data_IF_559755747373
#
_entry.id   IF_559755747373
#
_cell.length_a   1.000
_cell.length_b   1.000
_cell.length_c   1.000
_cell.angle_alpha   90.00
_cell.angle_beta   90.00
_cell.angle_gamma   90.00
#
_symmetry.space_group_name_H-M   'P 1'
#
loop_
_entity.id
_entity.type
_entity.pdbx_description
1 polymer ?
#
# COMPACT_ATOMS: atom_id res chain seq x y z
N UNK A 1 -12.64 -23.91 -4.42
CA UNK A 1 -11.51 -22.95 -3.55
C UNK A 1 -11.02 -22.11 -4.06
N UNK A 2 -11.57 -20.60 -3.70
CA UNK A 2 -11.24 -19.51 -4.84
C UNK A 2 -10.15 -18.73 -4.11
N UNK A 3 -9.63 -18.67 -2.74
CA UNK A 3 -9.00 -17.74 -2.14
C UNK A 3 -7.11 -18.06 -2.60
N UNK A 4 -6.99 -19.10 -2.87
CA UNK A 4 -5.17 -19.17 -2.98
C UNK A 4 -4.39 -18.30 -4.50
N UNK A 5 -6.00 -18.23 -4.93
CA UNK A 5 -5.33 -17.14 -6.20
C UNK A 5 -5.10 -15.83 -5.88
N UNK A 6 -5.94 -15.36 -4.79
CA UNK A 6 -6.22 -13.68 -4.73
C UNK A 6 -4.46 -13.23 -3.39
N UNK A 7 -4.60 -14.38 -2.49
CA UNK A 7 -3.21 -13.89 -1.86
C UNK A 7 -2.37 -14.11 -2.65
N UNK A 8 -2.00 -14.92 -3.59
CA UNK A 8 -0.37 -14.96 -4.53
C UNK A 8 -0.46 -13.82 -5.51
N UNK A 9 -1.57 -13.08 -5.78
CA UNK A 9 -1.19 -11.97 -6.00
C UNK A 9 -1.14 -10.93 -5.36
N UNK A 10 -1.94 -10.83 -4.20
CA UNK A 10 -1.72 -9.59 -3.29
C UNK A 10 -0.15 -10.25 -2.47
N UNK A 11 0.72 -11.52 -2.56
CA UNK A 11 2.13 -11.79 -2.14
C UNK A 11 2.96 -10.86 -3.49
N UNK A 12 2.54 -11.20 -4.72
CA UNK A 12 2.72 -10.69 -6.00
C UNK A 12 2.80 -8.85 -6.12
N UNK A 13 1.94 -8.55 -5.59
CA UNK A 13 1.93 -7.06 -5.35
C UNK A 13 2.22 -6.27 -4.16
N UNK A 14 2.84 -6.87 -3.21
CA UNK A 14 3.65 -7.11 -2.07
C UNK A 14 5.27 -6.40 -2.43
N UNK A 15 5.43 -7.62 -3.10
CA UNK A 15 6.91 -7.66 -3.45
C UNK A 15 7.01 -6.44 -4.44
N UNK A 16 5.92 -6.27 -5.58
CA UNK A 16 6.32 -4.54 -6.35
C UNK A 16 6.01 -3.67 -5.87
N UNK A 17 5.58 -3.62 -4.40
CA UNK A 17 5.42 -1.88 -4.14
C UNK A 17 6.98 -2.02 -3.34
N UNK A 18 7.05 -3.32 -2.70
CA UNK A 18 8.43 -3.19 -1.74
C UNK A 18 9.44 -2.91 -3.03
N UNK A 19 9.81 -3.62 -4.10
CA UNK A 19 10.78 -3.29 -5.44
C UNK A 19 10.18 -1.85 -5.35
N UNK A 20 9.46 -0.85 -6.09
CA UNK A 20 9.31 0.20 -6.04
C UNK A 20 9.74 1.39 -4.72
N UNK A 21 9.61 1.49 -3.34
CA UNK A 21 9.74 1.98 -2.41
C UNK A 21 11.31 1.63 -2.42
N UNK A 22 12.12 0.42 -2.92
CA UNK A 22 13.34 -0.16 -2.15
C UNK A 22 14.29 0.78 -3.61
N UNK A 23 14.16 0.89 -4.95
CA UNK A 23 14.64 1.62 -5.76
C UNK A 23 14.76 2.86 -5.52
N UNK A 24 13.50 3.95 -4.93
CA UNK A 24 13.65 5.64 -4.11
C UNK A 24 14.69 5.33 -2.97
N UNK A 25 15.10 4.00 -2.51
CA UNK A 25 15.80 4.52 -1.52
C UNK A 25 15.38 4.32 -0.05
N UNK A 26 13.84 4.41 -0.19
CA UNK A 26 13.07 4.91 1.07
C UNK A 26 12.72 3.63 2.04
N UNK A 27 13.00 2.08 1.84
CA UNK A 27 12.45 1.41 2.33
C UNK A 27 12.93 0.93 3.65
N UNK A 28 14.06 1.46 4.17
CA UNK A 28 14.80 2.36 5.29
C UNK A 28 13.72 2.77 6.15
N UNK A 29 13.07 3.70 5.80
CA UNK A 29 11.84 4.65 6.29
C UNK A 29 10.86 3.27 6.88
N UNK A 30 10.76 2.73 6.19
CA UNK A 30 9.13 1.62 6.19
C UNK A 30 9.14 0.87 7.86
N UNK A 31 8.17 1.08 8.69
CA UNK A 31 8.57 0.59 10.23
C UNK A 31 8.63 -0.97 9.92
N UNK A 32 9.75 -1.77 10.75
CA UNK A 32 9.82 -3.14 10.57
C UNK A 32 8.71 -4.07 10.58
N UNK A 33 7.27 -3.68 11.34
CA UNK A 33 6.36 -4.25 11.40
C UNK A 33 5.41 -4.41 9.91
N UNK A 34 5.38 -2.96 9.19
CA UNK A 34 5.08 -3.45 7.93
C UNK A 34 5.87 -4.39 6.92
N UNK A 35 7.22 -4.67 7.07
CA UNK A 35 7.91 -4.98 6.12
C UNK A 35 7.65 -6.69 6.23
N UNK A 36 6.87 -7.49 6.66
CA UNK A 36 6.46 -8.69 6.81
C UNK A 36 4.53 -8.64 5.90
N UNK A 37 4.49 -9.85 4.85
CA UNK A 37 3.55 -9.69 3.89
C UNK A 37 2.56 -10.02 5.01
N UNK A 38 1.38 -9.19 5.18
CA UNK A 38 -0.19 -9.49 5.36
C UNK A 38 -0.78 -8.49 4.76
N UNK A 39 -2.42 -8.20 4.39
CA UNK A 39 -2.90 -7.55 3.45
C UNK A 39 -3.04 -6.21 4.21
N UNK A 40 -3.11 -6.25 5.05
CA UNK A 40 -2.92 -4.89 5.86
C UNK A 40 -1.60 -4.00 5.77
N UNK A 41 0.06 -4.71 5.50
CA UNK A 41 0.95 -4.31 5.37
C UNK A 41 1.34 -3.57 3.66
N UNK A 42 0.50 -4.50 2.71
CA UNK A 42 0.07 -4.59 1.51
C UNK A 42 -0.73 -3.12 1.65
N UNK A 43 -1.68 -2.88 2.32
CA UNK A 43 -2.59 -1.58 2.12
C UNK A 43 -1.87 -0.08 2.31
N UNK A 44 -0.78 -0.59 3.59
CA UNK A 44 -0.02 0.62 4.62
C UNK A 44 1.50 0.49 3.03
N UNK A 45 2.15 0.08 2.41
CA UNK A 45 2.79 0.06 1.33
C UNK A 45 2.85 0.83 0.57
N UNK A 46 1.29 0.76 0.15
CA UNK A 46 0.76 1.16 -1.49
C UNK A 46 0.06 2.70 -0.82
N UNK A 47 -0.46 3.40 0.10
CA UNK A 47 -0.56 3.92 1.52
C UNK A 47 0.73 4.58 0.86
N UNK A 48 1.80 4.50 2.02
CA UNK A 48 3.04 5.37 1.48
C UNK A 48 4.10 5.28 0.16
N UNK A 49 4.01 4.26 -0.72
CA UNK A 49 3.78 4.65 -2.16
C UNK A 49 3.24 5.86 -2.63
N UNK A 50 1.86 5.93 -2.51
CA UNK A 50 1.28 7.09 -2.97
C UNK A 50 1.29 8.17 -2.44
N UNK A 51 1.79 8.36 -1.06
CA UNK A 51 2.11 9.57 -0.56
C UNK A 51 3.18 9.87 -0.36
N UNK A 52 4.65 9.71 -0.82
CA UNK A 52 5.39 9.64 -1.35
C UNK A 52 5.85 9.90 -2.78
N UNK A 53 4.43 9.82 -3.84
CA UNK A 53 4.69 9.98 -5.18
C UNK A 53 5.15 9.23 -6.10
N UNK A 54 5.45 7.68 -5.80
CA UNK A 54 6.43 6.39 -6.27
C UNK A 54 5.02 6.19 -7.22
N UNK A 55 3.93 6.00 -6.54
CA UNK A 55 2.50 5.47 -7.36
C UNK A 55 1.25 6.61 -7.30
N UNK A 56 0.39 6.38 -8.92
CA UNK A 56 -0.65 6.78 -9.08
C UNK A 56 -2.05 6.20 -8.32
N UNK A 57 -3.23 6.95 -8.46
CA UNK A 57 -4.44 6.27 -8.02
C UNK A 57 -4.53 5.16 -8.85
N UNK A 58 -4.51 5.55 -10.08
CA UNK A 58 -4.68 3.97 -11.13
C UNK A 58 -3.76 2.93 -10.91
N UNK A 59 -2.79 2.50 -10.40
CA UNK A 59 -1.65 1.62 -9.95
C UNK A 59 -2.17 1.29 -8.01
N UNK A 60 -2.49 2.14 -7.40
CA UNK A 60 -3.64 2.02 -6.45
C UNK A 60 -4.68 0.94 -6.13
N UNK A 61 -5.48 1.49 -7.16
CA UNK A 61 -6.46 0.73 -7.40
C UNK A 61 -6.19 -0.60 -8.03
N UNK A 62 -5.66 -1.24 -9.12
CA UNK A 62 -5.06 -2.44 -9.31
C UNK A 62 -4.35 -3.13 -8.01
N UNK A 63 -3.52 -2.61 -7.43
CA UNK A 63 -2.76 -3.01 -6.27
C UNK A 63 -3.49 -3.52 -5.12
N UNK A 64 -4.42 -3.10 -4.60
CA UNK A 64 -5.06 -2.98 -3.91
C UNK A 64 -6.86 -3.99 -4.14
N UNK A 65 -7.00 -4.27 -5.39
CA UNK A 65 -8.03 -4.91 -5.88
C UNK A 65 -9.32 -4.04 -5.89
N UNK A 66 -9.22 -2.36 -5.69
CA UNK A 66 -10.49 -1.65 -5.15
C UNK A 66 -11.59 -1.71 -6.41
N UNK A 67 -13.13 -2.02 -6.19
CA UNK A 67 -14.48 -1.76 -6.94
C UNK A 67 -14.15 -0.27 -7.29
N UNK A 68 -14.95 -0.01 -8.64
CA UNK A 68 -15.59 1.38 -8.97
C UNK A 68 -16.26 2.11 -8.51
N UNK A 69 -15.47 2.84 -6.71
CA UNK A 69 -16.38 3.74 -6.48
C UNK A 69 -15.26 4.06 -4.96
N UNK A 70 -14.33 3.13 -4.72
CA UNK A 70 -14.15 2.60 -3.04
C UNK A 70 -13.23 3.96 -2.66
N UNK A 71 -12.87 4.44 -4.36
CA UNK A 71 -11.10 5.71 -3.78
C UNK A 71 -12.02 6.28 -2.88
N UNK A 72 -13.17 7.17 -2.88
CA UNK A 72 -13.24 8.23 -2.18
C UNK A 72 -12.97 8.15 -0.97
N UNK A 73 -13.84 6.76 -0.42
CA UNK A 73 -13.16 5.81 1.11
C UNK A 73 -11.97 5.60 1.43
N UNK A 74 -11.53 5.06 0.52
CA UNK A 74 -9.96 4.74 0.55
C UNK A 74 -9.50 6.08 1.15
N UNK A 75 -9.55 7.13 0.32
CA UNK A 75 -8.13 8.12 0.37
C UNK A 75 -9.17 9.15 2.06
N UNK A 76 -10.38 8.64 2.09
CA UNK A 76 -10.71 9.23 3.94
C UNK A 76 -10.40 8.64 5.04
N UNK A 77 -10.07 7.65 4.69
CA UNK A 77 -9.37 6.79 5.49
C UNK A 77 -8.13 6.62 5.52
N UNK A 78 -7.04 6.89 4.82
CA UNK A 78 -5.89 7.16 5.03
C UNK A 78 -5.29 8.85 5.23
N UNK A 79 -6.12 9.51 5.01
CA UNK A 79 -5.84 11.45 5.16
C UNK A 79 -6.63 11.36 7.27
N UNK A 80 -7.65 10.57 7.53
CA UNK A 80 -7.99 10.15 8.83
C UNK A 80 -6.63 9.56 9.80
N UNK A 81 -6.30 8.28 9.16
CA UNK A 81 -4.97 8.13 10.08
C UNK A 81 -3.87 8.69 10.00
N UNK A 82 -3.68 9.41 8.98
CA UNK A 82 -2.64 10.21 8.75
C UNK A 82 -2.74 11.74 9.82
N UNK A 83 -3.95 11.83 9.76
CA UNK A 83 -3.73 12.61 10.89
C UNK A 83 -3.83 12.43 12.75
N UNK A 84 -4.34 11.00 12.46
CA UNK A 84 -4.22 10.36 13.84
C UNK A 84 -3.07 9.91 14.41
N UNK A 85 -2.30 9.57 13.21
CA UNK A 85 -1.32 8.45 13.78
C UNK A 85 0.22 9.01 13.28
N UNK A 86 -0.17 10.51 12.47
CA UNK A 86 1.11 11.14 11.63
C UNK A 86 1.38 9.74 10.19
N UNK A 87 2.29 10.49 9.72
CA UNK A 87 2.65 10.04 8.10
C UNK A 87 3.90 9.60 8.07
N UNK A 88 4.17 8.39 7.68
CA UNK A 88 5.73 8.03 8.00
C UNK A 88 6.50 8.67 7.01
N UNK A 89 6.42 9.86 6.30
CA UNK A 89 7.18 10.43 6.13
C UNK A 89 7.34 11.80 6.55
N UNK A 90 7.14 12.25 7.83
CA UNK A 90 7.26 13.10 8.91
C UNK A 90 7.35 13.04 9.87
#
# INVERSE_FOLDING_TARGET
>A
MPDSNRSDLQLAHFKLVKDIIQREGLWERVPDHSREFTPENLENLVKYAYFAGFIDMSQVIRLLFLEKGDRARLLQKWYEEIREKGCWLC
#
